data_IF_179263646747
#
_entry.id   IF_179263646747
#
_cell.length_a   1.000
_cell.length_b   1.000
_cell.length_c   1.000
_cell.angle_alpha   90.00
_cell.angle_beta   90.00
_cell.angle_gamma   90.00
#
_symmetry.space_group_name_H-M   'P 1'
#
loop_
_entity.id
_entity.type
_entity.pdbx_description
1 polymer ?
#
# COMPACT_ATOMS: atom_id res chain seq x y z
N UNK A 1 -14.64 -3.17 12.71
CA UNK A 1 -14.93 -3.22 14.08
C UNK A 1 -17.23 -2.80 13.58
N UNK A 2 -18.21 -3.37 14.32
CA UNK A 2 -18.94 -3.39 14.61
C UNK A 2 -19.64 -3.49 15.92
N UNK A 3 -20.14 -2.23 16.65
CA UNK A 3 -21.24 -2.19 17.68
C UNK A 3 -22.00 -1.43 17.82
N UNK A 4 -23.40 -1.91 18.96
CA UNK A 4 -24.49 -0.62 19.34
C UNK A 4 -25.07 -1.77 20.39
N UNK A 5 -26.05 -1.14 20.71
CA UNK A 5 -26.84 -1.56 21.52
C UNK A 5 -26.51 -2.44 23.20
N UNK A 6 -26.87 -2.11 24.18
CA UNK A 6 -26.88 -2.12 25.43
C UNK A 6 -27.36 -3.39 26.31
N UNK A 7 -28.39 -3.84 26.03
CA UNK A 7 -29.24 -4.88 26.77
C UNK A 7 -30.33 -5.24 25.60
N UNK A 8 -30.71 -6.09 26.15
CA UNK A 8 -31.53 -7.09 25.20
C UNK A 8 -32.64 -6.99 24.81
N UNK A 9 -33.04 -5.77 26.06
CA UNK A 9 -34.91 -5.52 26.33
C UNK A 9 -35.04 -3.95 25.85
N UNK A 10 -33.96 -3.56 25.44
CA UNK A 10 -33.31 -1.85 24.97
C UNK A 10 -33.24 -1.95 23.24
N UNK A 11 -33.64 -0.90 22.77
CA UNK A 11 -33.77 -0.80 21.34
C UNK A 11 -32.44 -0.04 21.13
N UNK A 12 -31.71 -0.24 20.73
CA UNK A 12 -30.32 0.63 20.09
C UNK A 12 -30.38 2.29 19.93
N UNK A 13 -29.90 2.84 20.43
CA UNK A 13 -30.06 4.53 19.63
C UNK A 13 -28.97 4.67 18.74
N UNK A 14 -27.83 3.67 18.57
CA UNK A 14 -26.67 3.91 17.78
C UNK A 14 -25.96 2.83 17.51
N UNK A 15 -25.98 2.21 16.07
CA UNK A 15 -24.99 1.23 15.26
C UNK A 15 -23.63 1.99 14.72
N UNK A 16 -22.26 1.52 14.93
CA UNK A 16 -21.21 2.59 14.84
C UNK A 16 -20.67 0.81 14.10
N UNK A 17 -20.04 1.06 12.99
CA UNK A 17 -19.09 -0.32 11.81
C UNK A 17 -18.08 0.43 11.63
N UNK A 18 -17.00 0.16 11.71
CA UNK A 18 -15.62 0.63 10.75
C UNK A 18 -15.50 -0.58 9.44
N UNK A 19 -15.44 0.18 8.37
CA UNK A 19 -14.95 -0.84 7.11
C UNK A 19 -13.10 0.44 6.44
N UNK A 20 -12.70 -1.08 6.64
CA UNK A 20 -11.24 -0.90 5.65
C UNK A 20 -11.38 -0.87 4.66
N UNK A 21 -11.54 -0.02 3.36
CA UNK A 21 -11.20 -0.08 2.20
C UNK A 21 -10.17 0.43 1.54
N UNK A 22 -8.91 -0.64 0.44
CA UNK A 22 -8.05 -0.24 -0.05
C UNK A 22 -8.65 -0.16 -1.60
N UNK A 23 -8.50 1.02 -2.34
CA UNK A 23 -8.93 1.89 -3.36
C UNK A 23 -7.46 1.23 -4.32
N UNK A 24 -7.48 0.68 -5.19
CA UNK A 24 -7.00 0.49 -6.62
C UNK A 24 -6.44 2.30 -7.06
N UNK A 25 -5.23 2.49 -7.44
CA UNK A 25 -4.77 3.41 -7.97
C UNK A 25 -5.07 4.04 -9.33
N UNK A 26 -5.94 3.54 -9.70
CA UNK A 26 -6.39 3.52 -11.14
C UNK A 26 -7.83 3.54 -10.89
N UNK A 27 -8.74 3.92 -9.74
CA UNK A 27 -10.07 4.12 -9.12
C UNK A 27 -10.21 5.87 -9.09
N UNK A 28 -11.09 6.45 -9.29
CA UNK A 28 -11.10 7.66 -9.26
C UNK A 28 -12.02 7.88 -7.51
N UNK A 29 -11.19 8.70 -7.25
CA UNK A 29 -11.48 9.03 -5.66
C UNK A 29 -12.70 9.54 -5.74
N UNK A 30 -12.94 10.05 -6.42
CA UNK A 30 -13.77 11.02 -5.85
C UNK A 30 -15.89 10.72 -6.31
N UNK A 31 -15.23 9.94 -7.16
CA UNK A 31 -16.24 8.84 -7.15
C UNK A 31 -16.74 7.95 -6.23
N UNK A 32 -15.65 7.79 -6.02
CA UNK A 32 -15.89 6.56 -4.59
C UNK A 32 -16.47 7.39 -3.51
N UNK A 33 -16.26 8.41 -3.27
CA UNK A 33 -16.70 8.60 -2.39
C UNK A 33 -18.10 9.54 -2.47
N UNK A 34 -18.39 10.10 -3.96
CA UNK A 34 -20.15 10.44 -3.89
C UNK A 34 -21.04 8.97 -3.90
N UNK A 35 -20.04 7.45 -3.90
CA UNK A 35 -21.18 6.32 -4.02
C UNK A 35 -21.35 5.91 -2.22
N UNK A 36 -19.97 6.58 -1.61
CA UNK A 36 -20.21 6.54 0.20
C UNK A 36 -21.21 7.03 0.52
N UNK A 37 -21.61 8.63 0.09
CA UNK A 37 -22.61 9.60 0.28
C UNK A 37 -23.58 9.04 0.06
N UNK A 38 -23.90 8.30 -1.58
CA UNK A 38 -25.24 8.05 -1.78
C UNK A 38 -25.50 6.67 -1.37
N UNK A 39 -24.69 5.75 -0.57
CA UNK A 39 -25.53 4.65 0.26
C UNK A 39 -25.87 5.19 1.75
N UNK A 40 -25.64 6.17 1.96
CA UNK A 40 -25.36 6.83 3.31
C UNK A 40 -26.82 7.81 3.20
N UNK A 41 -27.21 8.03 2.23
CA UNK A 41 -28.50 8.90 2.11
C UNK A 41 -29.24 7.60 1.62
N UNK A 42 -29.24 6.65 0.88
CA UNK A 42 -30.14 5.42 0.80
C UNK A 42 -30.47 4.74 2.21
N UNK A 43 -29.42 4.63 3.25
CA UNK A 43 -29.49 3.92 4.13
C UNK A 43 -30.91 4.66 5.35
N UNK A 44 -30.64 6.12 5.17
CA UNK A 44 -31.75 6.48 5.93
C UNK A 44 -31.15 7.84 6.91
N UNK A 45 -32.15 8.50 7.26
CA UNK A 45 -31.95 9.84 7.67
C UNK A 45 -30.83 9.32 9.03
N UNK A 46 -30.03 10.08 9.46
CA UNK A 46 -29.49 10.28 10.83
C UNK A 46 -27.88 9.70 10.14
N UNK A 47 -27.58 8.33 9.05
CA UNK A 47 -26.46 8.39 8.66
C UNK A 47 -25.25 8.62 8.08
N UNK A 48 -24.29 8.34 8.46
CA UNK A 48 -23.13 9.38 8.07
C UNK A 48 -21.82 8.66 8.11
N UNK A 49 -20.86 9.17 7.62
CA UNK A 49 -19.46 8.58 7.64
C UNK A 49 -18.27 9.11 7.90
N UNK A 50 -17.63 9.12 9.49
CA UNK A 50 -16.51 9.86 10.02
C UNK A 50 -15.19 8.83 8.84
N UNK A 51 -14.46 9.73 8.78
CA UNK A 51 -13.34 9.32 8.23
C UNK A 51 -11.81 9.19 9.06
N UNK A 52 -11.72 8.25 9.68
CA UNK A 52 -10.56 8.44 10.84
C UNK A 52 -9.20 8.24 9.87
N UNK A 53 -9.59 8.16 8.59
CA UNK A 53 -7.99 8.05 7.89
C UNK A 53 -8.84 8.30 6.44
N UNK A 54 -8.44 9.19 6.05
CA UNK A 54 -8.47 9.54 4.26
C UNK A 54 -7.65 10.01 3.41
N UNK A 55 -7.03 9.14 2.51
CA UNK A 55 -5.62 9.80 1.55
C UNK A 55 -6.12 10.21 0.35
N UNK A 56 -5.44 11.24 -0.24
CA UNK A 56 -5.51 11.98 -1.42
C UNK A 56 -5.20 10.89 -2.42
N UNK A 57 -5.52 11.00 -3.68
CA UNK A 57 -5.30 10.13 -4.90
C UNK A 57 -3.53 11.09 -5.08
N UNK A 58 -2.85 9.90 -5.39
CA UNK A 58 -1.41 9.66 -5.42
C UNK A 58 -0.75 8.99 -6.52
N UNK A 59 -0.26 9.72 -7.53
CA UNK A 59 0.08 8.89 -8.92
C UNK A 59 1.31 7.84 -8.42
N UNK A 60 1.32 6.66 -9.35
CA UNK A 60 1.85 5.58 -9.62
C UNK A 60 3.49 5.97 -9.91
N UNK A 61 4.43 5.89 -9.46
CA UNK A 61 5.73 5.98 -10.09
C UNK A 61 5.89 4.99 -11.22
N UNK A 62 5.80 5.89 -12.63
CA UNK A 62 6.17 5.10 -13.89
C UNK A 62 7.20 3.89 -13.39
N UNK A 63 7.11 2.53 -14.33
CA UNK A 63 7.84 1.36 -14.39
C UNK A 63 8.04 1.05 -15.79
N UNK A 64 8.05 1.98 -16.39
CA UNK A 64 8.14 2.05 -17.74
C UNK A 64 10.01 2.47 -18.35
N UNK A 65 10.29 2.02 -19.61
CA UNK A 65 11.51 2.90 -20.19
C UNK A 65 11.20 4.06 -20.35
N UNK A 66 10.63 5.34 -20.07
CA UNK A 66 10.62 6.43 -19.75
C UNK A 66 11.36 6.92 -18.25
N UNK A 67 11.13 5.95 -17.34
CA UNK A 67 11.88 6.24 -16.27
C UNK A 67 13.05 5.69 -16.10
N UNK A 68 14.27 6.29 -16.22
CA UNK A 68 15.62 6.49 -16.39
C UNK A 68 16.15 5.05 -14.85
N UNK A 69 15.64 5.91 -13.71
CA UNK A 69 16.11 5.29 -12.79
C UNK A 69 15.13 3.80 -12.09
N UNK A 70 13.96 3.39 -13.18
CA UNK A 70 13.24 2.27 -13.39
C UNK A 70 14.62 1.31 -13.86
N UNK A 71 14.78 2.20 -15.18
CA UNK A 71 15.91 0.93 -16.09
C UNK A 71 16.91 0.54 -15.66
N UNK A 72 17.28 1.37 -14.40
CA UNK A 72 18.88 0.76 -13.81
C UNK A 72 18.51 0.40 -12.45
N UNK A 73 17.63 0.16 -11.78
CA UNK A 73 17.06 -0.85 -11.41
C UNK A 73 16.52 -2.15 -12.03
N UNK A 74 16.03 -2.29 -13.22
CA UNK A 74 15.98 -3.48 -14.01
C UNK A 74 16.74 -4.04 -14.53
N UNK A 75 18.30 -3.05 -14.79
CA UNK A 75 19.05 -3.88 -15.28
C UNK A 75 20.25 -4.59 -14.05
N UNK A 76 19.86 -4.61 -12.87
CA UNK A 76 20.46 -4.46 -12.25
C UNK A 76 19.95 -6.56 -11.68
N UNK A 77 18.74 -5.85 -11.87
CA UNK A 77 17.94 -7.88 -11.81
C UNK A 77 18.60 -8.06 -12.72
N UNK A 78 18.30 -7.96 -14.08
CA UNK A 78 18.65 -8.56 -15.18
C UNK A 78 20.32 -8.89 -15.35
N UNK A 79 21.56 -8.18 -14.65
CA UNK A 79 22.83 -8.57 -14.45
C UNK A 79 23.04 -9.89 -13.26
N UNK A 80 22.46 -10.00 -12.02
CA UNK A 80 22.53 -10.64 -11.01
C UNK A 80 21.43 -12.25 -11.47
N UNK A 81 20.86 -11.82 -12.45
CA UNK A 81 19.91 -13.24 -12.66
C UNK A 81 18.36 -13.46 -12.22
N UNK A 82 18.09 -12.49 -11.48
CA UNK A 82 17.70 -12.35 -10.64
C UNK A 82 16.10 -11.99 -11.38
N UNK A 83 14.62 -12.58 -10.85
CA UNK A 83 13.62 -12.62 -11.23
C UNK A 83 12.97 -11.52 -10.13
N UNK A 84 11.93 -10.14 -10.42
CA UNK A 84 11.71 -9.17 -9.79
C UNK A 84 10.15 -9.26 -10.54
N UNK A 85 9.10 -9.30 -9.69
CA UNK A 85 7.98 -9.05 -9.62
C UNK A 85 7.38 -7.64 -9.23
N UNK A 86 6.58 -7.58 -9.97
CA UNK A 86 6.05 -6.09 -9.92
C UNK A 86 4.76 -5.91 -9.57
N UNK A 87 4.01 -5.47 -8.30
CA UNK A 87 2.76 -5.61 -7.58
C UNK A 87 2.28 -4.23 -7.06
N UNK A 88 1.47 -3.99 -6.88
CA UNK A 88 0.49 -3.51 -6.06
C UNK A 88 0.04 -3.60 -4.83
N UNK A 89 1.12 -2.55 -3.81
CA UNK A 89 1.52 -2.93 -3.16
C UNK A 89 -0.29 -3.38 -1.81
N UNK A 90 -0.69 -4.20 -1.28
CA UNK A 90 -2.30 -3.26 -0.58
C UNK A 90 -2.13 -2.65 0.39
N UNK A 91 -1.05 -2.45 1.47
CA UNK A 91 -0.78 -1.51 2.57
C UNK A 91 -0.13 -0.90 2.25
N UNK A 92 -0.04 0.49 2.97
CA UNK A 92 0.19 1.65 2.61
C UNK A 92 2.00 1.99 3.42
N UNK A 93 2.55 2.43 2.57
CA UNK A 93 4.61 2.58 2.73
C UNK A 93 4.68 3.93 2.55
N UNK A 94 5.51 4.72 3.18
CA UNK A 94 5.99 6.34 2.67
C UNK A 94 5.98 6.67 1.29
N UNK A 95 6.48 5.45 0.92
CA UNK A 95 6.49 5.99 -0.77
C UNK A 95 5.39 6.98 -0.95
N UNK A 96 4.27 6.81 -0.77
CA UNK A 96 3.07 8.17 -1.09
C UNK A 96 3.22 9.08 -0.82
N UNK A 97 3.81 9.49 0.24
CA UNK A 97 4.01 11.07 0.52
C UNK A 97 5.21 11.68 -0.25
N UNK A 98 5.85 10.67 -0.77
CA UNK A 98 7.58 10.98 -1.65
C UNK A 98 6.66 11.40 -3.02
N UNK A 99 5.97 10.48 -3.67
CA UNK A 99 5.18 10.69 -4.63
C UNK A 99 4.44 12.36 -4.65
N UNK A 100 3.69 12.05 -2.91
CA UNK A 100 2.95 13.18 -3.04
C UNK A 100 3.13 14.45 -3.58
N UNK A 101 4.52 14.70 -3.20
CA UNK A 101 5.69 15.96 -3.57
C UNK A 101 6.16 15.77 -4.88
N UNK A 102 5.74 14.76 -5.82
CA UNK A 102 6.36 14.60 -7.28
C UNK A 102 7.55 13.95 -7.37
N UNK A 103 8.47 13.68 -6.32
CA UNK A 103 9.64 12.90 -6.16
C UNK A 103 8.89 11.09 -6.71
N UNK A 104 9.35 10.35 -7.56
CA UNK A 104 9.30 8.79 -8.03
C UNK A 104 9.86 8.17 -7.19
N UNK A 105 9.07 7.26 -5.97
CA UNK A 105 9.16 6.47 -5.69
C UNK A 105 8.94 5.22 -5.67
N UNK A 106 9.47 3.72 -5.67
CA UNK A 106 8.68 2.42 -5.65
C UNK A 106 9.77 1.75 -4.11
N UNK A 107 8.92 1.04 -3.61
CA UNK A 107 9.04 0.25 -2.34
C UNK A 107 9.62 -1.04 -3.13
N UNK A 108 10.53 -1.57 -2.45
CA UNK A 108 11.21 -2.74 -2.72
C UNK A 108 11.82 -3.84 -1.70
N UNK A 109 11.58 -4.74 -1.53
CA UNK A 109 11.63 -5.81 -0.53
C UNK A 109 12.83 -6.98 -1.57
N UNK A 110 14.21 -6.99 -0.65
CA UNK A 110 14.87 -8.16 -1.56
C UNK A 110 14.69 -9.44 -0.51
N UNK A 111 13.57 -9.70 -0.04
CA UNK A 111 13.25 -10.81 0.76
C UNK A 111 12.32 -12.02 0.33
N UNK A 112 13.49 -12.59 -0.35
CA UNK A 112 12.88 -13.82 -1.30
C UNK A 112 12.90 -15.07 -0.18
N UNK A 113 12.19 -16.09 -0.97
CA UNK A 113 11.87 -17.69 -0.40
C UNK A 113 11.92 -17.69 1.10
N UNK A 114 11.54 -16.52 1.59
CA UNK A 114 10.81 -16.48 2.80
C UNK A 114 9.28 -16.34 3.09
N UNK A 115 8.51 -16.69 4.70
CA UNK A 115 6.78 -17.12 4.47
C UNK A 115 7.00 -15.26 4.69
N UNK A 116 5.70 -14.68 3.94
CA UNK A 116 4.60 -13.14 4.38
C UNK A 116 4.84 -13.48 5.84
N UNK A 117 5.24 -13.00 6.87
CA UNK A 117 5.13 -12.92 8.33
C UNK A 117 4.88 -11.33 9.07
N UNK A 118 5.09 -10.55 7.77
CA UNK A 118 5.40 -9.13 8.78
C UNK A 118 3.85 -8.80 9.50
N UNK A 119 3.87 -8.46 10.38
CA UNK A 119 2.87 -8.63 11.77
C UNK A 119 2.02 -9.47 12.54
N UNK A 120 2.85 -10.87 12.03
CA UNK A 120 2.14 -12.31 12.67
C UNK A 120 3.18 -12.55 13.66
N UNK A 121 2.61 -13.63 14.32
CA UNK A 121 3.51 -14.29 14.98
C UNK A 121 4.91 -15.09 14.63
N UNK A 122 5.90 -15.01 15.79
CA UNK A 122 6.93 -15.64 15.03
C UNK A 122 7.62 -15.00 13.90
N UNK A 123 7.81 -14.06 13.54
CA UNK A 123 7.98 -13.12 12.27
C UNK A 123 9.55 -13.16 12.44
N UNK A 124 10.44 -13.38 11.60
CA UNK A 124 11.76 -14.01 11.40
C UNK A 124 12.37 -14.18 10.06
N UNK A 125 13.57 -13.47 9.85
CA UNK A 125 14.28 -13.70 8.60
C UNK A 125 15.34 -14.38 8.54
N UNK A 126 15.90 -15.11 7.65
CA UNK A 126 17.22 -16.25 7.22
C UNK A 126 18.30 -15.40 7.25
N UNK A 127 18.97 -15.51 8.04
CA UNK A 127 20.30 -14.66 8.49
C UNK A 127 21.05 -14.06 6.69
N UNK A 128 20.95 -15.76 6.00
CA UNK A 128 21.24 -15.47 4.26
C UNK A 128 20.84 -14.43 3.52
N UNK A 129 19.19 -14.54 3.95
CA UNK A 129 18.61 -13.84 2.68
C UNK A 129 18.80 -12.25 3.32
N UNK A 130 18.87 -11.56 4.58
CA UNK A 130 18.94 -10.74 4.70
C UNK A 130 20.95 -10.47 4.43
N UNK A 131 21.81 -11.19 4.15
CA UNK A 131 22.99 -10.33 4.10
C UNK A 131 22.77 -10.32 1.93
N UNK A 132 22.37 -11.04 1.43
CA UNK A 132 22.05 -10.96 -0.11
C UNK A 132 21.11 -10.27 -0.20
N UNK A 133 20.21 -9.20 0.79
CA UNK A 133 19.42 -8.40 0.77
C UNK A 133 20.48 -7.23 0.80
N UNK A 134 21.62 -7.07 1.43
CA UNK A 134 22.39 -6.16 1.49
C UNK A 134 23.19 -5.91 0.13
N UNK A 135 23.64 -7.01 -0.60
CA UNK A 135 24.23 -7.14 -1.50
C UNK A 135 23.82 -6.30 -2.57
N UNK A 136 22.51 -7.09 -3.03
CA UNK A 136 21.42 -6.37 -3.79
C UNK A 136 21.25 -5.05 -3.63
N UNK A 137 21.02 -4.62 -2.25
CA UNK A 137 20.66 -3.01 -1.92
C UNK A 137 22.08 -2.09 -2.77
N UNK A 138 22.90 -2.60 -2.48
CA UNK A 138 24.60 -2.27 -2.53
C UNK A 138 24.53 -1.68 -4.18
N UNK A 139 24.26 -3.01 -5.01
CA UNK A 139 24.29 -2.73 -6.20
C UNK A 139 23.21 -1.87 -6.60
N UNK A 140 22.02 -2.13 -6.12
CA UNK A 140 20.78 -1.09 -6.42
C UNK A 140 21.64 -0.01 -6.65
N UNK A 141 21.82 0.87 -4.84
CA UNK A 141 22.50 1.90 -5.04
C UNK A 141 23.24 2.57 -5.96
N UNK A 142 24.50 2.19 -5.94
CA UNK A 142 25.25 2.06 -6.92
C UNK A 142 24.87 2.01 -8.48
N UNK A 143 24.16 1.65 -9.19
CA UNK A 143 23.38 1.57 -10.32
C UNK A 143 22.96 3.27 -10.38
N UNK A 144 21.48 3.38 -9.59
CA UNK A 144 20.73 4.36 -9.46
C UNK A 144 21.74 5.90 -9.33
N UNK A 145 22.75 5.88 -8.56
CA UNK A 145 23.36 6.82 -8.24
C UNK A 145 24.64 7.39 -9.20
N UNK A 146 24.57 6.42 -10.58
CA UNK A 146 25.23 6.88 -10.94
C UNK A 146 24.64 6.79 -12.47
N UNK A 147 23.27 7.25 -12.54
CA UNK A 147 21.54 7.40 -13.56
C UNK A 147 22.09 9.04 -14.05
#
# INVERSE_FOLDING_TARGET
MLQGGVQLNVIPNELIMTVDSRIAPTRNLEEWQRTLERWCREAGEGTFIVFDQKHPQVPVTCIDNSNPYWVAFKNVFEQLDLRMETEIFPAGTDCRYIRGVGIPAIGFSPICNTPVLLHDHDEHLNVRVFLDGINIYYRLIKSIGNC
#
